data_IF_713645384041
#
_entry.id   IF_713645384041
#
_cell.length_a   1.000
_cell.length_b   1.000
_cell.length_c   1.000
_cell.angle_alpha   90.00
_cell.angle_beta   90.00
_cell.angle_gamma   90.00
#
_symmetry.space_group_name_H-M   'P 1'
#
loop_
_entity.id
_entity.type
_entity.pdbx_description
1 polymer ?
#
# COMPACT_ATOMS: atom_id res chain seq x y z
N UNK A 1 19.55 2.97 -18.47
CA UNK A 1 19.13 2.48 -20.01
C UNK A 1 17.75 3.60 -20.16
N UNK A 2 18.36 4.37 -20.97
CA UNK A 2 17.36 5.94 -20.92
C UNK A 2 16.86 5.72 -22.48
N UNK A 3 15.81 6.19 -22.40
CA UNK A 3 14.75 5.98 -23.37
C UNK A 3 13.78 4.83 -23.85
N UNK A 4 14.48 4.14 -24.31
CA UNK A 4 13.57 2.39 -24.62
C UNK A 4 13.81 1.54 -23.48
N UNK A 5 12.18 0.73 -23.84
CA UNK A 5 12.53 -0.27 -23.24
C UNK A 5 12.93 -1.65 -23.79
N UNK A 6 12.65 -2.76 -23.07
CA UNK A 6 13.09 -4.02 -23.54
C UNK A 6 12.46 -4.56 -25.25
N UNK A 7 11.31 -4.43 -25.04
CA UNK A 7 10.59 -4.64 -26.28
C UNK A 7 10.97 -3.56 -27.68
N UNK A 8 12.26 -2.73 -27.62
CA UNK A 8 12.57 -1.90 -28.45
C UNK A 8 11.82 -0.41 -28.59
N UNK A 9 10.51 -0.35 -27.89
CA UNK A 9 9.27 0.37 -28.00
C UNK A 9 9.88 1.95 -27.31
N UNK A 10 9.25 3.06 -26.64
CA UNK A 10 9.36 3.48 -25.60
C UNK A 10 10.20 2.98 -24.22
N UNK A 11 10.16 3.58 -23.58
CA UNK A 11 10.26 3.11 -21.75
C UNK A 11 9.03 3.82 -21.63
N UNK A 12 8.26 3.01 -20.41
CA UNK A 12 7.23 3.31 -19.90
C UNK A 12 7.63 5.22 -19.36
N UNK A 13 9.08 5.08 -18.54
CA UNK A 13 9.14 6.75 -18.46
C UNK A 13 9.86 7.54 -19.18
N UNK A 14 10.00 7.33 -20.56
CA UNK A 14 10.65 8.06 -21.40
C UNK A 14 9.83 9.47 -21.68
N UNK A 15 8.49 9.97 -21.61
CA UNK A 15 8.22 11.07 -21.12
C UNK A 15 8.88 12.27 -20.11
N UNK A 16 9.12 11.19 -19.01
CA UNK A 16 9.84 12.36 -17.97
C UNK A 16 10.98 12.38 -17.85
N UNK A 17 12.06 11.28 -18.87
CA UNK A 17 13.46 11.75 -19.36
C UNK A 17 13.24 12.58 -20.80
N UNK A 18 12.44 12.76 -21.23
CA UNK A 18 12.59 13.73 -22.74
C UNK A 18 12.16 15.31 -21.94
N UNK A 19 11.11 15.36 -21.11
CA UNK A 19 11.67 16.55 -20.24
C UNK A 19 12.72 16.84 -19.59
N UNK A 20 13.15 15.93 -18.79
CA UNK A 20 14.37 16.51 -18.31
C UNK A 20 15.32 16.50 -19.15
N UNK A 21 15.53 15.84 -20.03
CA UNK A 21 16.40 16.33 -21.38
C UNK A 21 16.43 17.49 -21.90
N UNK A 22 14.93 17.90 -22.33
CA UNK A 22 14.74 19.33 -22.44
C UNK A 22 14.93 20.44 -21.57
N UNK A 23 14.60 19.97 -20.21
CA UNK A 23 14.71 21.28 -19.20
C UNK A 23 16.92 21.52 -19.61
N UNK A 24 17.50 19.75 -19.37
CA UNK A 24 18.83 19.91 -19.77
C UNK A 24 19.79 20.37 -20.50
N UNK A 25 19.06 20.50 -21.42
CA UNK A 25 19.92 20.78 -22.63
C UNK A 25 19.44 22.35 -22.78
N UNK A 26 19.13 23.01 -22.16
CA UNK A 26 18.12 24.53 -21.95
C UNK A 26 19.18 24.92 -21.17
N UNK A 27 19.39 24.42 -19.81
CA UNK A 27 19.86 25.26 -18.41
C UNK A 27 21.26 25.39 -18.99
N UNK A 28 21.88 26.61 -17.88
CA UNK A 28 23.12 26.76 -17.98
C UNK A 28 23.71 26.19 -16.84
N UNK A 29 22.76 25.75 -15.91
CA UNK A 29 23.10 24.82 -14.45
C UNK A 29 22.30 23.75 -14.46
N UNK A 30 22.84 22.49 -14.10
CA UNK A 30 21.55 21.15 -13.89
C UNK A 30 21.13 21.65 -12.58
N UNK A 31 21.27 22.01 -11.82
CA UNK A 31 20.41 22.53 -10.74
C UNK A 31 18.72 22.89 -11.34
N UNK A 32 19.05 23.67 -11.89
CA UNK A 32 17.49 24.37 -12.59
C UNK A 32 16.58 23.05 -12.68
N UNK A 33 17.47 21.62 -13.41
CA UNK A 33 16.31 20.81 -13.78
C UNK A 33 15.77 19.81 -12.66
N UNK A 34 16.27 20.22 -11.27
CA UNK A 34 16.17 19.45 -10.60
C UNK A 34 14.57 18.89 -10.06
N UNK A 35 13.77 19.38 -10.43
CA UNK A 35 12.14 19.12 -10.42
C UNK A 35 12.14 17.77 -11.18
N UNK A 36 12.40 18.40 -12.46
CA UNK A 36 12.70 16.76 -14.20
C UNK A 36 13.20 15.38 -13.81
N UNK A 37 14.30 16.05 -13.21
CA UNK A 37 15.06 15.23 -12.53
C UNK A 37 14.65 14.05 -11.70
N UNK A 38 13.83 14.64 -10.67
CA UNK A 38 13.35 14.39 -9.78
C UNK A 38 12.06 13.34 -9.51
N UNK A 39 11.08 14.11 -11.46
CA UNK A 39 10.55 12.62 -11.44
C UNK A 39 10.65 11.95 -12.40
N UNK A 40 11.55 11.80 -13.07
CA UNK A 40 12.49 11.19 -13.93
C UNK A 40 12.61 9.61 -12.73
N UNK A 41 13.69 9.74 -11.94
CA UNK A 41 14.04 8.91 -10.92
C UNK A 41 12.63 8.44 -10.30
N UNK A 42 11.78 9.36 -10.12
CA UNK A 42 10.28 8.82 -9.41
C UNK A 42 9.53 7.50 -10.34
N UNK A 43 9.54 7.87 -11.42
CA UNK A 43 9.14 7.23 -11.96
C UNK A 43 10.04 5.77 -12.25
N UNK A 44 11.25 5.87 -12.03
CA UNK A 44 11.80 4.40 -12.32
C UNK A 44 12.17 3.77 -10.77
N UNK A 45 12.10 4.34 -9.76
CA UNK A 45 12.18 3.80 -8.34
C UNK A 45 10.79 3.18 -7.85
N UNK A 46 9.76 4.37 -8.23
CA UNK A 46 8.72 4.42 -7.47
C UNK A 46 8.72 4.68 -5.84
N UNK A 47 9.86 5.22 -5.93
CA UNK A 47 10.58 5.35 -3.94
C UNK A 47 9.25 6.39 -3.04
N UNK A 48 8.72 7.26 -3.49
CA UNK A 48 7.61 7.81 -2.87
C UNK A 48 5.87 7.30 -3.06
N UNK A 49 6.04 6.73 -4.28
CA UNK A 49 4.72 5.97 -4.62
C UNK A 49 4.62 4.28 -3.47
N UNK A 50 5.91 3.61 -2.93
CA UNK A 50 6.39 2.71 -2.64
C UNK A 50 5.58 3.35 -0.79
N UNK A 51 6.36 4.39 -0.70
CA UNK A 51 6.09 5.32 0.94
C UNK A 51 4.71 5.39 1.25
N UNK A 52 4.22 6.03 0.37
CA UNK A 52 2.66 6.29 0.37
C UNK A 52 1.93 4.97 0.52
N UNK A 53 2.04 4.32 -0.14
CA UNK A 53 1.20 2.33 -0.35
C UNK A 53 1.48 2.10 1.14
N UNK A 54 2.57 2.06 1.96
CA UNK A 54 2.82 1.81 2.84
C UNK A 54 2.58 1.89 4.18
N UNK A 55 2.31 3.37 3.82
CA UNK A 55 1.58 4.33 4.60
C UNK A 55 -0.02 4.10 4.85
N UNK A 56 -0.41 3.86 3.79
CA UNK A 56 -2.22 3.55 3.57
C UNK A 56 -2.39 2.47 3.99
N UNK A 57 -1.50 1.56 4.14
CA UNK A 57 -1.88 0.01 4.44
C UNK A 57 -1.53 0.04 5.90
N UNK A 58 -0.88 0.59 6.40
CA UNK A 58 -0.43 0.68 7.68
C UNK A 58 -1.89 1.28 8.06
N UNK A 59 -2.27 2.57 8.13
CA UNK A 59 -3.51 2.89 8.47
C UNK A 59 -4.53 2.40 8.58
N UNK A 60 -4.98 1.49 6.91
CA UNK A 60 -6.38 0.46 6.88
C UNK A 60 -5.71 -0.84 8.21
N UNK A 61 -5.13 -1.65 8.16
CA UNK A 61 -4.61 -2.23 9.24
C UNK A 61 -4.96 -1.77 10.80
N UNK A 62 -4.37 -0.11 10.75
CA UNK A 62 -4.88 0.62 11.92
C UNK A 62 -6.35 0.19 12.06
N UNK A 63 -6.93 0.73 11.30
CA UNK A 63 -8.67 0.79 11.31
C UNK A 63 -9.46 -0.53 11.36
N UNK A 64 -8.77 -1.54 10.42
CA UNK A 64 -9.11 -3.24 10.45
C UNK A 64 -8.99 -3.45 11.86
N UNK A 65 -8.04 -3.43 12.55
CA UNK A 65 -7.81 -4.02 14.39
C UNK A 65 -8.80 -2.85 14.91
N UNK A 66 -9.04 -1.30 14.90
CA UNK A 66 -10.05 -0.85 15.87
C UNK A 66 -11.09 -1.66 15.38
N UNK A 67 -11.60 -2.12 14.42
CA UNK A 67 -12.99 -2.04 14.29
C UNK A 67 -13.44 -4.05 14.51
N UNK A 68 -12.24 -4.44 14.66
CA UNK A 68 -12.85 -5.73 15.47
C UNK A 68 -12.59 -5.68 16.80
N UNK A 69 -11.74 -5.13 17.01
CA UNK A 69 -12.18 -4.85 18.85
C UNK A 69 -13.31 -4.24 19.50
N UNK A 70 -13.75 -3.15 18.43
CA UNK A 70 -15.09 -2.74 18.70
C UNK A 70 -16.14 -3.76 18.42
N UNK A 71 -15.94 -3.85 17.28
CA UNK A 71 -16.81 -5.53 17.51
C UNK A 71 -16.65 -6.29 18.25
N UNK A 72 -15.38 -6.88 18.69
CA UNK A 72 -15.36 -7.44 19.82
C UNK A 72 -16.26 -7.16 20.97
N UNK A 73 -15.66 -5.68 21.57
CA UNK A 73 -16.33 -5.26 22.94
C UNK A 73 -18.08 -5.19 22.49
N UNK A 74 -18.61 -4.97 21.59
CA UNK A 74 -19.69 -4.75 21.49
C UNK A 74 -20.60 -6.49 21.59
N UNK A 75 -19.95 -7.81 21.23
CA UNK A 75 -20.59 -9.04 21.17
C UNK A 75 -19.95 -8.77 22.76
N UNK A 76 -19.50 -8.59 23.54
CA UNK A 76 -18.81 -8.97 24.87
C UNK A 76 -20.07 -8.14 25.52
N UNK A 77 -20.00 -6.97 25.33
CA UNK A 77 -21.12 -6.52 26.31
C UNK A 77 -22.51 -6.75 26.01
N UNK A 78 -22.79 -6.85 24.79
CA UNK A 78 -24.35 -8.01 24.29
C UNK A 78 -24.46 -9.28 25.40
N UNK A 79 -22.89 -9.66 25.64
CA UNK A 79 -23.27 -11.06 26.01
C UNK A 79 -23.71 -11.13 27.31
N UNK A 80 -22.83 -9.94 28.02
CA UNK A 80 -23.40 -9.36 29.79
C UNK A 80 -24.79 -9.38 30.17
N UNK A 81 -25.09 -8.79 29.11
CA UNK A 81 -27.02 -8.67 29.26
C UNK A 81 -27.52 -9.34 28.88
N UNK A 82 -27.22 -11.11 28.38
CA UNK A 82 -28.23 -12.08 27.70
C UNK A 82 -28.01 -12.90 29.09
N UNK A 83 -28.87 -13.47 29.62
CA UNK A 83 -29.16 -14.69 30.55
C UNK A 83 -29.05 -15.68 30.12
N UNK A 84 -27.72 -16.29 29.90
CA UNK A 84 -27.46 -17.41 28.61
C UNK A 84 -27.65 -18.50 29.90
N UNK A 85 -29.01 -18.89 29.04
CA UNK A 85 -29.75 -20.59 29.91
C UNK A 85 -29.68 -21.07 28.97
N UNK A 86 -28.81 -21.39 27.63
CA UNK A 86 -28.68 -21.75 26.58
C UNK A 86 -27.57 -23.28 26.81
N UNK A 87 -28.40 -24.38 26.91
CA UNK A 87 -27.55 -25.83 27.02
C UNK A 87 -26.90 -26.38 25.63
N UNK A 88 -25.73 -25.39 25.09
CA UNK A 88 -25.02 -26.39 24.18
C UNK A 88 -24.06 -26.93 24.56
N UNK A 89 -24.40 -28.52 25.00
CA UNK A 89 -23.48 -29.83 24.45
C UNK A 89 -24.18 -30.82 23.20
N UNK A 90 -23.10 -31.11 22.30
CA UNK A 90 -22.93 -32.15 21.90
C UNK A 90 -21.30 -32.14 22.33
N UNK A 91 -20.75 -32.47 22.94
CA UNK A 91 -19.29 -32.95 23.24
C UNK A 91 -19.19 -34.56 22.10
N UNK A 92 -17.94 -34.46 20.73
CA UNK A 92 -17.76 -36.01 20.27
C UNK A 92 -17.64 -37.11 20.77
N UNK A 93 -18.18 -38.24 19.70
CA UNK A 93 -17.78 -39.27 20.05
C UNK A 93 -16.47 -39.97 20.47
N UNK A 94 -16.07 -40.14 22.03
CA UNK A 94 -14.93 -40.62 22.14
C UNK A 94 -14.79 -42.38 20.96
N UNK A 95 -13.46 -42.15 20.33
CA UNK A 95 -13.56 -43.28 19.58
C UNK A 95 -12.92 -44.20 20.54
N UNK A 96 -13.57 -45.76 20.40
CA UNK A 96 -13.06 -46.91 21.01
C UNK A 96 -13.52 -47.77 20.21
N UNK A 97 -12.29 -48.56 19.35
CA UNK A 97 -11.79 -49.59 19.73
C UNK A 97 -10.64 -49.84 19.09
#
# INVERSE_FOLDING_TARGET
>A
MSGYGYAGGPSRCSPYWQEFTKCYTNATYPKQCIPQRDDYLECIHRTKEKARNAAIQAEFERQQARGLQDHKHKLDAQADGVPTRVGLVPTPPADTK
#
